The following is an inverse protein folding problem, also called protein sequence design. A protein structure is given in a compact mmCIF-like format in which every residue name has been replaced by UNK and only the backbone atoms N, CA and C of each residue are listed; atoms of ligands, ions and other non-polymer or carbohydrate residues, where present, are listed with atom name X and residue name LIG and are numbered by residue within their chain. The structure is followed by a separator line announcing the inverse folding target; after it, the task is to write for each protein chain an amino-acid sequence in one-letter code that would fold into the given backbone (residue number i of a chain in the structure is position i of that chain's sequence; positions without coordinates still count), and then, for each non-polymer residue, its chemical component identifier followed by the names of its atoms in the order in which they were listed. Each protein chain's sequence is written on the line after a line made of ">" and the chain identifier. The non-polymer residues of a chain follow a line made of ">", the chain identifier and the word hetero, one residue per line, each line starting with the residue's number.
data_IF_379908979104
#
_entry.id   IF_379908979104
#
_cell.length_a   1.000
_cell.length_b   1.000
_cell.length_c   1.000
_cell.angle_alpha   90.00
_cell.angle_beta   90.00
_cell.angle_gamma   90.00
#
_symmetry.space_group_name_H-M   'P 1'
#
loop_
_entity.id
_entity.type
_entity.pdbx_description
1 polymer ?
#
# COMPACT_ATOMS: atom_id res chain seq x y z
N UNK A 1 35.44 4.57 48.26
CA UNK A 1 35.16 3.45 48.76
C UNK A 1 33.38 3.72 48.72
N UNK A 2 33.34 4.79 50.42
CA UNK A 2 31.82 4.66 50.77
C UNK A 2 30.90 5.33 49.65
N UNK A 3 31.20 6.24 49.19
CA UNK A 3 30.76 7.22 48.33
C UNK A 3 30.48 5.99 46.76
N UNK A 4 31.22 5.69 46.54
CA UNK A 4 30.64 4.64 44.82
C UNK A 4 29.69 3.71 45.62
N UNK A 5 29.48 3.41 46.95
CA UNK A 5 28.69 1.95 47.39
C UNK A 5 27.24 2.84 47.29
N UNK A 6 27.63 4.01 47.87
CA UNK A 6 25.94 4.48 48.34
C UNK A 6 25.44 4.68 46.90
N UNK A 7 26.18 4.89 45.83
CA UNK A 7 26.01 5.65 44.46
C UNK A 7 25.46 4.16 43.88
N UNK A 8 26.10 3.19 43.71
CA UNK A 8 25.87 1.69 43.31
C UNK A 8 24.43 1.51 43.83
N UNK A 9 24.00 1.36 45.27
CA UNK A 9 22.70 1.16 45.83
C UNK A 9 22.03 1.55 44.94
N UNK A 10 22.19 3.19 45.00
CA UNK A 10 20.75 4.09 44.54
C UNK A 10 20.53 3.53 42.93
N UNK A 11 21.61 3.40 42.16
CA UNK A 11 21.59 3.27 40.76
C UNK A 11 20.68 1.82 40.42
N UNK A 12 21.13 1.25 41.37
CA UNK A 12 20.41 -0.50 41.20
C UNK A 12 19.14 -0.27 41.53
N UNK A 13 18.99 0.58 42.90
CA UNK A 13 17.25 0.24 43.18
C UNK A 13 16.16 1.17 41.87
N UNK A 14 17.10 2.36 41.24
CA UNK A 14 16.85 2.99 39.82
C UNK A 14 16.42 2.03 38.93
N UNK A 15 17.17 1.18 38.80
CA UNK A 15 17.28 0.14 37.52
C UNK A 15 16.18 -1.24 37.98
N UNK A 16 15.85 -1.17 39.23
CA UNK A 16 14.99 -2.42 39.94
C UNK A 16 13.16 -1.68 39.65
N UNK A 17 13.47 -0.53 39.31
CA UNK A 17 11.83 -0.27 39.12
C UNK A 17 11.48 0.18 37.94
N UNK A 18 12.00 -0.11 36.82
CA UNK A 18 11.98 0.08 35.30
C UNK A 18 11.88 -1.44 35.01
N UNK A 19 11.05 -1.25 34.12
CA UNK A 19 10.26 -2.28 33.37
C UNK A 19 11.37 -3.28 32.38
N UNK A 20 12.14 -4.37 32.73
CA UNK A 20 12.80 -5.29 32.04
C UNK A 20 12.55 -5.95 30.16
N UNK A 21 10.87 -5.30 30.30
CA UNK A 21 10.42 -5.42 28.64
C UNK A 21 9.46 -4.29 28.14
N UNK A 22 9.58 -3.23 27.60
CA UNK A 22 8.76 -2.44 26.93
C UNK A 22 7.71 -3.15 25.97
N UNK A 23 6.60 -2.89 26.08
CA UNK A 23 5.43 -3.45 25.25
C UNK A 23 5.26 -2.93 23.53
N UNK A 24 5.03 -3.70 22.96
CA UNK A 24 4.52 -3.22 21.19
C UNK A 24 3.88 -1.84 21.51
N UNK A 25 3.45 -0.96 22.24
CA UNK A 25 2.19 -0.13 22.18
C UNK A 25 2.65 0.62 23.35
N UNK A 26 3.93 0.86 23.70
CA UNK A 26 4.37 1.60 24.85
C UNK A 26 4.82 2.90 24.19
N UNK A 27 4.00 3.85 24.81
CA UNK A 27 4.20 5.23 24.72
C UNK A 27 4.27 6.21 25.63
N UNK A 28 5.65 6.46 25.89
CA UNK A 28 5.82 7.77 26.62
C UNK A 28 5.32 9.20 26.07
N UNK A 29 4.59 9.99 27.01
CA UNK A 29 4.83 11.49 26.92
C UNK A 29 6.12 12.09 26.71
N UNK A 30 6.92 12.63 26.14
CA UNK A 30 8.03 13.62 26.27
C UNK A 30 7.94 14.48 27.14
N UNK A 31 6.87 15.23 27.57
CA UNK A 31 6.48 15.96 28.49
C UNK A 31 7.66 15.42 29.84
N UNK A 32 7.49 14.24 29.59
CA UNK A 32 7.24 13.36 30.93
C UNK A 32 8.80 13.50 31.40
N UNK A 33 9.47 13.60 30.92
CA UNK A 33 11.37 13.34 30.53
C UNK A 33 11.55 14.90 31.31
N UNK A 34 12.79 14.31 32.27
CA UNK A 34 13.39 15.29 33.43
C UNK A 34 14.12 15.94 32.01
N UNK A 35 13.92 17.27 32.49
CA UNK A 35 14.84 18.42 31.20
C UNK A 35 15.71 18.48 31.47
N UNK A 36 16.78 17.64 31.16
CA UNK A 36 18.10 17.56 31.04
C UNK A 36 18.42 18.23 30.09
N UNK A 37 19.92 18.70 29.97
CA UNK A 37 20.73 18.70 29.05
C UNK A 37 21.16 17.45 28.13
N UNK A 38 21.12 17.61 27.14
CA UNK A 38 21.44 15.82 26.19
C UNK A 38 22.59 15.81 26.54
N UNK A 39 22.60 14.49 27.08
CA UNK A 39 23.89 13.78 27.42
C UNK A 39 25.09 14.09 26.18
N UNK A 40 25.55 14.43 25.47
CA UNK A 40 26.44 14.95 24.48
C UNK A 40 27.85 14.38 24.97
N UNK A 41 27.86 13.10 24.43
CA UNK A 41 29.05 12.38 24.52
C UNK A 41 30.28 13.16 24.04
N UNK A 42 31.15 13.27 25.24
CA UNK A 42 32.51 14.03 24.55
C UNK A 42 33.24 13.93 23.49
N UNK A 43 33.43 15.43 23.09
CA UNK A 43 33.50 14.84 21.69
C UNK A 43 34.93 14.67 21.49
N UNK A 44 34.84 13.44 20.69
CA UNK A 44 35.98 12.84 20.20
C UNK A 44 37.21 13.34 19.46
N UNK A 45 38.16 13.21 19.72
CA UNK A 45 39.34 14.20 18.84
C UNK A 45 39.74 13.61 17.74
N UNK A 46 39.03 14.24 16.61
CA UNK A 46 39.03 14.66 15.09
C UNK A 46 39.10 13.22 14.76
N UNK A 47 37.90 12.20 14.63
CA UNK A 47 37.79 11.03 13.68
C UNK A 47 37.19 11.72 12.39
N UNK A 48 37.53 11.21 11.59
CA UNK A 48 37.33 11.87 10.07
C UNK A 48 35.94 11.59 9.98
N UNK A 49 35.66 12.72 9.02
CA UNK A 49 33.82 12.95 8.83
C UNK A 49 33.18 11.40 7.96
N UNK A 50 32.20 10.80 8.92
CA UNK A 50 31.76 9.90 8.04
C UNK A 50 31.92 9.90 6.85
N UNK A 51 31.78 9.29 5.67
CA UNK A 51 31.44 9.04 4.12
C UNK A 51 29.99 9.38 3.76
N UNK A 52 29.66 10.62 3.46
CA UNK A 52 28.22 11.16 2.93
C UNK A 52 28.20 10.52 1.74
N UNK A 53 26.35 9.74 2.17
CA UNK A 53 26.13 8.80 0.99
C UNK A 53 26.37 8.98 -0.62
N UNK A 54 27.27 9.35 -1.35
CA UNK A 54 27.08 9.49 -2.65
C UNK A 54 25.73 9.23 -2.94
N UNK A 55 24.98 10.29 -3.40
CA UNK A 55 23.66 9.96 -4.65
C UNK A 55 24.20 9.03 -5.34
N UNK A 56 24.04 7.93 -5.84
CA UNK A 56 24.03 7.08 -6.88
C UNK A 56 22.98 6.61 -7.66
N UNK A 57 22.74 5.76 -8.59
CA UNK A 57 20.97 5.77 -8.68
C UNK A 57 20.39 4.35 -7.85
N UNK A 58 19.20 4.56 -8.22
CA UNK A 58 18.31 3.85 -7.36
C UNK A 58 18.04 2.39 -7.72
N UNK A 59 19.61 1.88 -7.06
CA UNK A 59 19.01 0.36 -6.67
C UNK A 59 19.88 -0.17 -5.58
N UNK A 60 18.88 -1.17 -4.72
CA UNK A 60 18.68 -1.60 -3.34
C UNK A 60 19.36 -0.32 -2.19
N UNK A 61 18.08 -0.02 -1.67
CA UNK A 61 18.11 1.22 -0.13
C UNK A 61 17.71 0.06 0.56
N UNK A 62 17.95 -0.68 1.34
CA UNK A 62 17.47 -1.66 2.48
C UNK A 62 17.25 -0.89 3.21
N UNK A 63 15.85 -0.34 3.22
CA UNK A 63 15.22 0.26 4.37
C UNK A 63 14.52 -0.95 5.93
N UNK A 64 14.94 -1.08 6.80
CA UNK A 64 14.10 -1.74 8.00
C UNK A 64 12.61 -1.70 7.94
N UNK A 65 12.07 -1.72 6.82
CA UNK A 65 10.32 -2.08 6.23
C UNK A 65 10.29 -2.97 5.21
N UNK A 66 11.46 -3.39 4.15
CA UNK A 66 11.38 -3.87 2.94
C UNK A 66 10.59 -5.32 3.69
N UNK A 67 9.40 -5.41 3.67
CA UNK A 67 8.47 -7.05 3.29
C UNK A 67 9.47 -7.36 1.78
N UNK A 68 9.85 -8.70 1.81
CA UNK A 68 10.21 -9.75 0.62
C UNK A 68 9.19 -9.82 -0.31
N UNK A 69 9.34 -8.99 -1.22
CA UNK A 69 8.69 -8.29 -2.70
C UNK A 69 8.40 -9.49 -3.74
N UNK A 70 7.94 -10.84 -4.08
CA UNK A 70 8.08 -10.95 -5.50
C UNK A 70 7.37 -10.73 -6.33
N UNK A 71 7.92 -10.18 -7.83
CA UNK A 71 6.84 -10.29 -8.81
C UNK A 71 6.03 -11.77 -9.96
N UNK A 72 4.65 -11.26 -9.66
CA UNK A 72 3.95 -12.35 -10.28
C UNK A 72 3.53 -12.16 -11.90
N UNK A 73 3.72 -13.13 -12.58
CA UNK A 73 3.45 -12.88 -13.70
C UNK A 73 1.94 -14.34 -13.56
N UNK A 74 0.91 -13.75 -14.47
CA UNK A 74 -0.11 -14.72 -14.41
C UNK A 74 -0.93 -14.93 -15.29
N UNK A 75 -0.22 -16.51 -16.27
CA UNK A 75 -0.39 -17.04 -17.37
C UNK A 75 -1.68 -18.05 -17.77
N UNK A 76 -2.94 -17.71 -18.39
CA UNK A 76 -3.82 -18.26 -19.08
C UNK A 76 -3.70 -19.24 -20.31
N UNK A 77 -3.89 -20.69 -20.03
CA UNK A 77 -3.82 -21.24 -21.15
C UNK A 77 -4.98 -21.36 -21.69
N UNK A 78 -5.26 -19.94 -22.41
CA UNK A 78 -6.94 -20.04 -23.11
C UNK A 78 -6.27 -19.64 -24.53
N UNK A 79 -7.31 -19.65 -25.25
CA UNK A 79 -7.29 -19.10 -26.76
C UNK A 79 -8.38 -18.10 -26.36
N UNK A 80 -7.92 -16.92 -26.65
CA UNK A 80 -6.67 -16.00 -26.64
C UNK A 80 -5.78 -16.26 -25.33
N UNK A 81 -4.45 -16.09 -25.75
CA UNK A 81 -4.10 -16.31 -24.50
C UNK A 81 -3.80 -15.41 -23.62
N UNK A 82 -4.00 -15.29 -21.89
CA UNK A 82 -3.55 -13.92 -21.20
C UNK A 82 -2.44 -14.06 -20.49
N UNK A 83 -2.20 -13.26 -20.83
CA UNK A 83 -1.17 -12.81 -19.74
C UNK A 83 -1.07 -11.73 -18.78
N UNK A 84 -0.95 -12.00 -17.66
CA UNK A 84 -1.75 -10.58 -16.78
C UNK A 84 -0.13 -10.62 -15.68
N UNK A 85 0.54 -9.87 -16.04
CA UNK A 85 1.42 -9.40 -14.79
C UNK A 85 1.34 -8.89 -13.65
N UNK A 86 0.72 -8.74 -12.23
CA UNK A 86 0.27 -8.20 -11.24
C UNK A 86 1.30 -7.05 -10.76
N UNK A 87 2.50 -7.05 -10.82
CA UNK A 87 3.90 -6.57 -10.89
C UNK A 87 4.49 -7.04 -9.87
N UNK A 88 4.83 -6.81 -8.45
CA UNK A 88 5.45 -6.71 -7.81
C UNK A 88 4.83 -6.75 -6.36
N UNK A 89 4.66 -7.86 -5.62
CA UNK A 89 3.62 -8.01 -4.68
C UNK A 89 4.55 -8.27 -3.41
N UNK A 90 4.13 -8.06 -2.14
CA UNK A 90 5.05 -8.32 -0.89
C UNK A 90 4.29 -10.46 -0.76
N UNK A 91 5.41 -11.16 -0.46
CA UNK A 91 5.54 -12.64 0.21
C UNK A 91 4.23 -13.04 1.02
N UNK A 92 3.71 -11.79 1.82
CA UNK A 92 2.43 -11.77 2.76
C UNK A 92 1.14 -12.08 1.76
N UNK A 93 0.92 -11.80 0.78
CA UNK A 93 -0.36 -11.69 -0.01
C UNK A 93 -0.87 -12.95 -0.12
N UNK A 94 -1.72 -13.24 0.21
CA UNK A 94 -2.03 -14.42 -0.09
C UNK A 94 -2.87 -15.12 -2.10
N UNK A 95 -3.20 -16.26 -2.02
CA UNK A 95 -3.42 -16.69 -2.97
C UNK A 95 -5.02 -16.23 -3.52
N UNK A 96 -5.78 -15.42 -2.26
CA UNK A 96 -7.10 -15.25 -2.90
C UNK A 96 -6.75 -13.64 -3.42
N UNK A 97 -5.65 -12.86 -2.65
CA UNK A 97 -5.69 -11.49 -3.36
C UNK A 97 -4.96 -11.68 -4.56
N UNK A 98 -4.29 -12.54 -5.19
CA UNK A 98 -4.09 -12.73 -6.25
C UNK A 98 -5.11 -13.16 -7.64
N UNK A 99 -6.01 -14.08 -7.13
CA UNK A 99 -7.18 -14.70 -7.38
C UNK A 99 -8.26 -13.29 -7.83
N UNK A 100 -8.04 -12.56 -7.04
CA UNK A 100 -8.79 -11.02 -6.93
C UNK A 100 -8.72 -10.62 -7.98
N UNK A 101 -7.17 -9.95 -7.90
CA UNK A 101 -6.51 -9.10 -8.99
C UNK A 101 -6.83 -9.46 -10.24
N UNK A 102 -6.77 -10.99 -10.52
CA UNK A 102 -6.84 -12.01 -11.80
C UNK A 102 -8.27 -11.10 -12.37
N UNK A 103 -9.40 -11.86 -11.58
CA UNK A 103 -11.01 -11.89 -11.46
C UNK A 103 -11.48 -10.31 -12.07
N UNK A 104 -10.60 -9.52 -11.19
CA UNK A 104 -10.74 -7.84 -11.80
C UNK A 104 -10.04 -7.68 -13.40
N UNK A 105 -9.10 -7.89 -13.83
CA UNK A 105 -8.53 -7.64 -14.72
C UNK A 105 -9.15 -8.55 -16.07
N UNK A 106 -9.37 -9.88 -15.43
CA UNK A 106 -10.29 -10.52 -16.46
C UNK A 106 -11.75 -10.60 -16.79
N UNK A 107 -12.53 -9.97 -15.78
CA UNK A 107 -13.39 -10.02 -16.05
C UNK A 107 -14.29 -11.18 -15.62
N UNK A 108 -13.46 -11.92 -15.01
CA UNK A 108 -14.53 -13.38 -14.27
C UNK A 108 -14.68 -13.51 -12.74
N UNK A 109 -15.22 -14.47 -12.89
CA UNK A 109 -15.52 -14.31 -11.24
C UNK A 109 -14.65 -15.69 -10.51
N UNK A 110 -14.15 -15.16 -9.24
CA UNK A 110 -13.51 -15.75 -8.32
C UNK A 110 -13.61 -17.47 -7.97
N UNK A 111 -15.22 -17.97 -8.35
CA UNK A 111 -15.04 -18.87 -7.86
C UNK A 111 -14.83 -19.67 -9.08
N UNK A 112 -14.70 -19.39 -10.25
CA UNK A 112 -14.66 -19.86 -11.16
C UNK A 112 -13.11 -20.04 -11.55
N UNK A 113 -12.40 -19.45 -11.07
CA UNK A 113 -10.79 -19.26 -10.97
C UNK A 113 -10.24 -20.40 -10.02
N UNK A 114 -9.35 -21.37 -10.83
CA UNK A 114 -7.88 -22.34 -10.45
C UNK A 114 -7.15 -21.63 -11.33
N UNK A 115 -6.15 -21.16 -9.31
CA UNK A 115 -4.42 -20.71 -9.98
C UNK A 115 -3.86 -22.15 -9.62
N UNK A 116 -2.60 -22.21 -10.77
CA UNK A 116 -1.91 -23.85 -10.54
C UNK A 116 -0.30 -22.89 -10.41
N UNK A 117 0.23 -23.53 -9.29
CA UNK A 117 2.07 -23.51 -9.00
C UNK A 117 2.45 -24.83 -9.60
N UNK A 118 3.69 -24.65 -10.59
CA UNK A 118 4.83 -25.78 -11.03
C UNK A 118 2.86 -26.90 -11.69
N UNK A 119 1.89 -26.57 -11.97
CA UNK A 119 0.57 -27.87 -12.53
C UNK A 119 -0.11 -28.37 -11.47
N UNK A 120 0.28 -27.65 -10.42
CA UNK A 120 -0.76 -28.37 -9.13
C UNK A 120 -1.56 -27.36 -8.78
N UNK A 121 -2.30 -27.27 -8.48
CA UNK A 121 -3.75 -26.82 -8.01
C UNK A 121 -3.01 -25.93 -6.59
N UNK A 122 -3.29 -25.09 -6.30
CA UNK A 122 -2.93 -23.93 -5.24
C UNK A 122 -4.06 -23.71 -4.50
N UNK A 123 -4.32 -24.20 -3.22
CA UNK A 123 -5.42 -23.42 -2.57
C UNK A 123 -5.67 -22.17 -1.75
N UNK A 124 -6.27 -20.87 -2.06
CA UNK A 124 -6.91 -20.30 -1.78
C UNK A 124 -6.18 -19.44 -0.35
N UNK A 125 -6.47 -20.22 0.71
CA UNK A 125 -5.52 -20.34 1.97
C UNK A 125 -3.89 -20.28 2.08
N UNK A 126 -3.18 -19.99 1.03
CA UNK A 126 -1.70 -20.03 1.23
C UNK A 126 -1.58 -18.53 0.96
N UNK A 127 -0.51 -18.48 1.36
CA UNK A 127 0.98 -16.62 0.95
C UNK A 127 1.61 -17.43 0.51
N UNK A 128 2.01 -16.29 -0.42
CA UNK A 128 3.33 -16.44 -1.38
C UNK A 128 4.19 -17.15 -0.86
N UNK A 129 4.63 -16.81 0.47
CA UNK A 129 5.97 -17.28 1.25
C UNK A 129 5.52 -18.69 1.35
N UNK A 130 4.68 -19.38 1.13
CA UNK A 130 4.70 -20.72 1.85
C UNK A 130 5.00 -21.38 0.32
N UNK A 131 4.18 -21.09 -0.92
CA UNK A 131 4.18 -21.63 -1.94
C UNK A 131 5.85 -21.78 -2.42
N UNK A 132 6.53 -20.68 -2.26
CA UNK A 132 8.22 -20.33 -2.63
C UNK A 132 9.09 -21.21 -1.74
N UNK A 133 8.68 -20.96 -0.67
CA UNK A 133 9.07 -21.72 0.47
C UNK A 133 9.03 -23.67 0.06
N UNK A 134 7.94 -24.11 -0.46
CA UNK A 134 8.14 -24.93 -1.03
C UNK A 134 9.48 -25.89 -2.32
N UNK A 135 10.03 -24.86 -2.74
CA UNK A 135 11.12 -25.06 -3.94
C UNK A 135 12.21 -23.90 -4.00
N UNK A 136 13.07 -24.80 -2.69
CA UNK A 136 14.46 -23.73 -2.24
C UNK A 136 15.14 -23.46 -3.44
N UNK A 137 15.14 -23.27 -4.84
CA UNK A 137 15.55 -22.96 -5.57
C UNK A 137 15.09 -21.58 -6.63
N UNK A 138 14.11 -21.21 -6.04
CA UNK A 138 13.56 -19.59 -6.59
C UNK A 138 13.67 -19.05 -6.38
N UNK A 139 14.73 -18.75 -4.99
CA UNK A 139 14.80 -17.56 -4.52
C UNK A 139 15.27 -16.41 -5.11
N UNK A 140 16.61 -16.43 -6.14
CA UNK A 140 17.66 -15.95 -6.52
C UNK A 140 16.64 -14.97 -7.46
N UNK A 141 15.29 -15.22 -8.41
CA UNK A 141 14.79 -14.63 -9.19
C UNK A 141 13.13 -14.14 -9.03
N UNK A 142 12.82 -13.05 -8.37
CA UNK A 142 11.48 -12.76 -7.48
C UNK A 142 10.51 -12.79 -8.52
N UNK A 143 10.49 -14.01 -9.64
CA UNK A 143 9.44 -14.01 -10.60
C UNK A 143 8.80 -15.09 -10.48
N UNK A 144 7.47 -15.36 -9.78
CA UNK A 144 6.56 -16.39 -9.79
C UNK A 144 5.36 -16.61 -11.00
N UNK A 145 5.73 -17.56 -11.95
CA UNK A 145 4.58 -17.99 -12.86
C UNK A 145 3.46 -18.16 -12.38
N UNK A 146 2.36 -18.17 -12.10
CA UNK A 146 0.95 -19.06 -11.95
C UNK A 146 0.32 -19.61 -13.62
N UNK A 147 -0.26 -20.07 -13.29
CA UNK A 147 -0.95 -20.52 -14.35
C UNK A 147 -2.72 -20.57 -14.34
N UNK A 148 -3.38 -20.05 -15.03
CA UNK A 148 -4.76 -19.75 -14.58
C UNK A 148 -5.41 -20.50 -15.74
N UNK A 149 -6.27 -21.62 -15.08
CA UNK A 149 -7.42 -22.39 -15.31
C UNK A 149 -8.82 -21.58 -14.75
N UNK A 150 -9.18 -21.20 -15.79
CA UNK A 150 -10.80 -20.46 -15.63
C UNK A 150 -11.94 -22.14 -16.14
N UNK A 151 -12.68 -22.45 -14.75
CA UNK A 151 -13.09 -23.69 -15.16
C UNK A 151 -15.13 -22.83 -15.59
N UNK A 152 -15.15 -22.70 -16.67
CA UNK A 152 -16.54 -22.17 -17.34
C UNK A 152 -16.09 -21.81 -18.79
N UNK A 153 -16.71 -22.08 -19.76
CA UNK A 153 -17.07 -21.44 -20.66
C UNK A 153 -17.60 -20.04 -21.20
N UNK A 154 -16.97 -19.12 -21.39
CA UNK A 154 -16.90 -17.68 -21.40
C UNK A 154 -16.04 -16.89 -22.23
N UNK A 155 -16.24 -17.01 -23.79
CA UNK A 155 -15.35 -16.07 -24.24
C UNK A 155 -16.57 -15.03 -24.80
N UNK A 156 -16.08 -13.59 -24.51
CA UNK A 156 -16.60 -12.37 -25.17
C UNK A 156 -15.47 -11.32 -24.91
N UNK A 157 -15.21 -10.55 -26.08
CA UNK A 157 -14.83 -9.12 -26.28
C UNK A 157 -15.92 -8.57 -26.65
N UNK A 158 -16.08 -6.55 -26.40
CA UNK A 158 -16.80 -5.63 -26.68
C UNK A 158 -17.82 -5.77 -25.77
N UNK A 159 -18.45 -4.38 -25.72
CA UNK A 159 -19.00 -3.38 -24.88
C UNK A 159 -20.37 -2.79 -25.49
N UNK A 160 -20.92 -2.51 -24.61
CA UNK A 160 -22.70 -1.77 -24.49
C UNK A 160 -23.52 -2.41 -25.62
N UNK A 161 -24.67 -1.44 -25.57
CA UNK A 161 -25.57 -2.05 -24.31
C UNK A 161 -27.28 -2.27 -24.85
N UNK A 162 -27.79 -2.71 -24.37
CA UNK A 162 -29.80 -2.65 -24.32
C UNK A 162 -30.19 -2.78 -22.80
N UNK A 163 -31.29 -2.16 -22.30
CA UNK A 163 -31.54 -2.52 -21.24
C UNK A 163 -33.38 -2.68 -20.99
N UNK A 164 -34.41 -3.35 -20.44
CA UNK A 164 -35.32 -3.15 -19.95
C UNK A 164 -35.25 -3.80 -18.72
N UNK A 165 -35.30 -3.79 -17.89
CA UNK A 165 -36.36 -2.89 -16.69
C UNK A 165 -37.29 -3.83 -16.70
N UNK A 166 -38.36 -3.61 -15.49
CA UNK A 166 -38.19 -2.32 -14.12
C UNK A 166 -37.44 -1.99 -13.38
N UNK A 167 -37.99 -2.07 -12.02
CA UNK A 167 -37.56 -0.99 -10.79
C UNK A 167 -37.35 -1.19 -9.43
N UNK A 168 -36.90 -1.12 -8.58
CA UNK A 168 -36.29 -0.37 -8.19
C UNK A 168 -35.46 -0.22 -6.70
N UNK A 169 -34.45 0.29 -6.04
CA UNK A 169 -33.96 1.61 -6.21
C UNK A 169 -32.51 1.71 -5.50
N UNK A 170 -31.35 2.29 -5.96
CA UNK A 170 -30.61 3.39 -4.75
C UNK A 170 -29.69 3.74 -5.18
N UNK A 171 -29.43 5.29 -5.57
CA UNK A 171 -28.44 6.68 -6.56
C UNK A 171 -26.96 6.45 -5.67
N UNK A 172 -26.41 5.92 -5.83
CA UNK A 172 -25.33 6.13 -5.08
C UNK A 172 -23.51 5.59 -5.85
N UNK A 173 -23.84 4.53 -6.91
CA UNK A 173 -22.36 4.46 -7.80
C UNK A 173 -22.65 5.12 -9.35
N UNK A 174 -21.72 4.37 -9.59
CA UNK A 174 -21.41 4.82 -11.62
C UNK A 174 -21.46 5.96 -12.27
N UNK A 175 -20.47 6.84 -11.36
CA UNK A 175 -20.54 8.63 -11.95
C UNK A 175 -18.83 8.24 -12.80
N UNK A 176 -18.63 7.63 -13.74
CA UNK A 176 -17.16 8.18 -14.56
C UNK A 176 -15.97 7.55 -14.09
N UNK A 177 -15.66 6.21 -14.45
CA UNK A 177 -14.33 6.24 -14.67
C UNK A 177 -13.78 6.74 -16.25
N UNK A 178 -14.02 8.36 -15.98
CA UNK A 178 -13.31 9.44 -17.38
C UNK A 178 -11.87 10.00 -17.18
N UNK A 179 -11.82 10.48 -18.43
CA UNK A 179 -10.52 11.15 -18.85
C UNK A 179 -9.60 11.32 -17.61
N UNK A 180 -8.65 10.13 -17.06
CA UNK A 180 -7.79 10.63 -15.88
C UNK A 180 -6.90 11.92 -16.30
N UNK A 181 -6.79 12.83 -15.46
CA UNK A 181 -5.71 13.55 -15.28
C UNK A 181 -6.17 15.16 -15.70
N UNK A 182 -4.90 15.81 -15.76
CA UNK A 182 -5.47 17.43 -15.67
C UNK A 182 -6.85 17.23 -16.59
N UNK A 183 -7.30 16.89 -17.50
CA UNK A 183 -8.28 17.11 -18.69
C UNK A 183 -9.63 16.69 -17.41
N UNK A 184 -9.92 16.12 -16.61
CA UNK A 184 -11.13 16.27 -14.86
C UNK A 184 -11.05 17.76 -14.92
N UNK A 185 -10.24 19.06 -14.83
CA UNK A 185 -10.09 19.93 -14.11
C UNK A 185 -10.60 20.84 -15.39
N UNK A 186 -10.34 20.23 -16.43
CA UNK A 186 -10.62 21.36 -17.66
C UNK A 186 -12.53 21.21 -18.29
N UNK A 187 -13.03 20.55 -16.94
CA UNK A 187 -14.40 19.90 -17.07
C UNK A 187 -15.26 21.34 -16.57
N UNK A 188 -16.66 21.40 -16.37
CA UNK A 188 -17.13 22.23 -15.32
C UNK A 188 -17.87 21.29 -14.64
N UNK A 189 -17.96 20.36 -14.93
CA UNK A 189 -18.95 19.25 -14.08
C UNK A 189 -18.03 19.05 -12.58
N UNK A 190 -16.78 18.78 -12.96
CA UNK A 190 -15.90 18.57 -12.13
C UNK A 190 -16.23 19.62 -10.78
N UNK A 191 -15.86 21.45 -11.46
CA UNK A 191 -16.49 22.43 -10.37
C UNK A 191 -17.80 22.36 -9.78
N UNK A 192 -18.77 21.77 -10.48
CA UNK A 192 -20.14 21.45 -10.29
C UNK A 192 -20.56 20.65 -8.41
N UNK A 193 -19.70 19.27 -8.81
CA UNK A 193 -19.16 18.55 -7.80
C UNK A 193 -18.64 18.82 -6.30
N UNK A 194 -17.20 19.53 -7.04
CA UNK A 194 -16.65 20.36 -5.62
C UNK A 194 -17.18 21.01 -5.18
N UNK A 195 -17.77 22.05 -5.37
CA UNK A 195 -19.28 22.67 -5.01
C UNK A 195 -20.21 22.26 -4.25
N UNK A 196 -20.79 20.93 -5.13
CA UNK A 196 -21.94 20.55 -4.24
C UNK A 196 -21.22 19.41 -2.83
N UNK A 197 -20.35 19.31 -2.85
CA UNK A 197 -19.56 18.66 -1.80
C UNK A 197 -18.93 19.56 -1.14
N UNK A 198 -18.90 20.50 -1.19
CA UNK A 198 -17.94 21.78 -0.22
C UNK A 198 -19.19 21.92 0.83
N UNK A 199 -20.57 22.38 -0.17
CA UNK A 199 -21.95 23.04 0.20
C UNK A 199 -22.33 21.77 1.31
N UNK A 200 -22.36 20.13 1.02
CA UNK A 200 -22.53 19.66 1.61
C UNK A 200 -21.64 19.29 3.11
N UNK A 201 -20.53 19.66 3.22
CA UNK A 201 -19.58 19.56 4.11
C UNK A 201 -19.31 20.68 5.19
N UNK A 202 -19.64 21.86 4.55
CA UNK A 202 -19.42 22.85 4.95
C UNK A 202 -20.35 23.38 5.77
N UNK A 203 -21.76 23.34 4.53
CA UNK A 203 -23.32 24.08 5.30
C UNK A 203 -23.14 25.28 5.41
N UNK A 204 -22.93 25.49 4.65
CA UNK A 204 -22.54 27.26 4.19
C UNK A 204 -22.34 27.73 2.19
N UNK A 205 -22.84 28.30 2.20
CA UNK A 205 -23.73 28.31 0.66
C UNK A 205 -22.26 29.27 0.11
N UNK A 206 -21.76 30.33 0.88
CA UNK A 206 -20.91 31.79 0.59
C UNK A 206 -19.20 30.95 0.34
N UNK A 207 -19.23 30.38 2.00
CA UNK A 207 -17.73 29.98 1.85
C UNK A 207 -17.48 28.32 0.87
N UNK A 208 -18.51 27.75 0.65
CA UNK A 208 -18.31 27.32 -0.48
C UNK A 208 -18.16 27.62 -2.24
N UNK A 209 -18.96 28.54 -2.33
CA UNK A 209 -18.40 29.75 -3.35
C UNK A 209 -17.15 29.88 -3.76
N UNK A 210 -16.79 30.98 -2.47
CA UNK A 210 -14.97 31.71 -2.49
C UNK A 210 -14.57 30.31 -2.57
N UNK A 211 -14.27 29.36 -1.47
CA UNK A 211 -13.31 28.12 -2.47
C UNK A 211 -13.22 27.53 -3.12
N UNK A 212 -13.99 27.25 -4.03
CA UNK A 212 -14.29 26.69 -5.29
C UNK A 212 -14.12 27.92 -6.36
N UNK A 213 -13.92 29.08 -6.37
CA UNK A 213 -13.17 30.27 -6.78
C UNK A 213 -11.73 30.53 -6.65
N UNK A 214 -11.45 29.98 -5.53
CA UNK A 214 -9.90 30.43 -5.00
C UNK A 214 -8.98 29.07 -5.95
N UNK A 215 -9.79 27.97 -5.98
CA UNK A 215 -9.09 26.39 -6.05
C UNK A 215 -9.39 27.14 -8.15
N UNK A 216 -10.27 27.73 -8.54
CA UNK A 216 -10.23 27.58 -9.77
C UNK A 216 -9.54 28.85 -10.43
N UNK A 217 -9.47 30.04 -9.48
CA UNK A 217 -8.55 31.27 -10.07
C UNK A 217 -6.77 30.66 -9.64
N UNK A 218 -6.71 29.63 -8.94
CA UNK A 218 -5.60 29.30 -8.55
C UNK A 218 -4.57 27.92 -9.24
N UNK A 219 -5.72 27.19 -9.71
CA UNK A 219 -5.44 26.58 -11.55
C UNK A 219 -5.26 27.29 -12.30
N UNK A 220 -6.19 28.76 -13.00
CA UNK A 220 -6.40 29.85 -13.79
C UNK A 220 -4.44 30.45 -14.25
N UNK A 221 -4.42 30.90 -12.67
CA UNK A 221 -3.28 31.48 -12.62
C UNK A 221 -1.86 30.28 -12.45
N UNK A 222 -2.24 29.13 -12.70
CA UNK A 222 -0.80 28.12 -12.98
C UNK A 222 -0.66 27.38 -14.28
N UNK A 223 -1.26 27.76 -15.14
CA UNK A 223 -1.50 27.54 -16.51
C UNK A 223 -0.56 28.64 -17.47
#
# INVERSE_FOLDING_TARGET
>A
MATEISFAKSFLTLLDTKPAKITPDHIEDPRNYPSGTPYILPRLPSQPPLPKPTRASPTTSSTPAADPTASVRVRSLRNPPLDVALGVLPLTTSVLDVKTAVAARVGTDVAKLRLLYAKKVVADSKSLRDILGGGAEAAAVGEVEFSVMVMGGAAALAKKPQAAAEEEETSAELVAQGLSGTVVLETEEFWGDLKGFLQQRVRDEKTAEETVGLFRGAWAGRA
#
